data_IF_928519911988
#
_entry.id   IF_928519911988
#
_cell.length_a   1.000
_cell.length_b   1.000
_cell.length_c   1.000
_cell.angle_alpha   90.00
_cell.angle_beta   90.00
_cell.angle_gamma   90.00
#
_symmetry.space_group_name_H-M   'P 1'
#
loop_
_entity.id
_entity.type
_entity.pdbx_description
1 polymer ?
#
# COMPACT_ATOMS: atom_id res chain seq x y z
N UNK A 1 -23.65 -8.34 2.31
CA UNK A 1 -22.79 -7.88 1.91
C UNK A 1 -22.41 -7.95 2.00
N UNK A 2 -22.48 -7.53 2.46
CA UNK A 2 -21.34 -7.08 2.19
C UNK A 2 -20.37 -6.82 2.01
N UNK A 3 -20.19 -7.13 2.37
CA UNK A 3 -19.57 -6.67 2.23
C UNK A 3 -18.62 -6.65 2.26
N UNK A 4 -18.38 -6.57 1.80
CA UNK A 4 -17.84 -6.58 1.79
C UNK A 4 -17.15 -5.26 1.65
N UNK A 5 -16.86 -5.19 1.55
CA UNK A 5 -16.39 -4.47 1.61
C UNK A 5 -15.10 -3.84 1.60
N UNK A 6 -15.55 -4.10 1.53
CA UNK A 6 -14.37 -4.03 1.30
C UNK A 6 -13.34 -3.72 0.90
N UNK A 7 -12.12 -4.08 0.65
CA UNK A 7 -10.72 -3.77 0.51
C UNK A 7 -10.59 -2.41 0.34
N UNK A 8 -10.26 -1.42 1.59
CA UNK A 8 -9.94 -0.23 1.34
C UNK A 8 -8.90 0.17 1.55
N UNK A 9 -7.82 -0.85 2.79
CA UNK A 9 -6.74 -0.77 2.92
C UNK A 9 -5.51 -0.86 2.28
N UNK A 10 -4.42 -0.15 1.91
CA UNK A 10 -3.81 0.25 0.76
C UNK A 10 -2.28 0.37 1.34
N UNK A 11 -0.67 -0.15 1.33
CA UNK A 11 0.44 0.13 1.13
C UNK A 11 0.97 1.44 0.74
N UNK A 12 1.42 2.20 1.81
CA UNK A 12 1.24 3.96 1.69
C UNK A 12 3.32 3.44 1.68
N UNK A 13 3.93 3.46 0.74
CA UNK A 13 5.19 3.15 0.79
C UNK A 13 6.57 4.61 0.57
N UNK A 14 7.73 3.85 0.99
CA UNK A 14 8.78 4.90 0.20
C UNK A 14 9.92 3.99 0.36
N UNK A 15 10.73 4.19 -0.52
CA UNK A 15 12.17 3.72 -1.00
C UNK A 15 12.97 4.52 0.19
N UNK A 16 13.56 3.73 1.01
CA UNK A 16 14.64 3.92 2.22
C UNK A 16 15.69 5.14 1.35
N UNK A 17 16.20 4.40 0.15
CA UNK A 17 17.01 5.64 -0.52
C UNK A 17 16.27 6.72 -0.82
N UNK A 18 15.06 6.62 -1.41
CA UNK A 18 14.44 7.93 -1.56
C UNK A 18 13.40 8.58 -0.77
N UNK A 19 13.87 9.26 0.09
CA UNK A 19 12.61 8.88 1.40
C UNK A 19 11.96 9.98 1.14
N UNK A 20 12.00 11.15 0.51
CA UNK A 20 11.40 11.93 -0.15
C UNK A 20 10.11 11.91 -0.69
N UNK A 21 10.21 10.42 -1.55
CA UNK A 21 8.50 10.07 -2.55
C UNK A 21 8.02 9.10 -2.10
N UNK A 22 6.81 9.37 -1.90
CA UNK A 22 6.00 8.46 -1.31
C UNK A 22 4.90 8.02 -2.56
N UNK A 23 4.65 6.36 -2.84
CA UNK A 23 4.40 6.06 -3.38
C UNK A 23 2.86 4.78 -2.66
N UNK A 24 1.54 4.02 -3.66
CA UNK A 24 0.71 3.82 -3.33
C UNK A 24 0.75 1.73 -4.07
N UNK A 25 1.12 0.62 -3.13
CA UNK A 25 1.33 -0.25 -3.98
C UNK A 25 0.34 -0.91 -4.98
N UNK A 26 1.28 -1.06 -5.72
CA UNK A 26 -0.09 -1.86 -7.27
C UNK A 26 -0.23 -3.43 -6.48
N UNK A 27 1.28 -3.38 -7.03
CA UNK A 27 1.85 -5.18 -6.35
C UNK A 27 2.77 -4.91 -6.14
N UNK A 28 3.42 -6.56 -5.77
CA UNK A 28 4.94 -6.99 -5.14
C UNK A 28 5.12 -8.03 -5.68
N UNK A 29 6.38 -7.59 -6.31
CA UNK A 29 7.04 -8.62 -7.59
C UNK A 29 7.77 -9.78 -6.28
N UNK A 30 7.70 -10.57 -7.15
CA UNK A 30 8.90 -11.91 -6.28
C UNK A 30 10.13 -11.78 -5.93
N UNK A 31 10.65 -10.59 -6.67
CA UNK A 31 12.40 -10.24 -6.13
C UNK A 31 11.99 -9.02 -5.07
N UNK A 32 10.68 -9.08 -4.60
CA UNK A 32 10.81 -7.87 -3.65
C UNK A 32 10.53 -6.44 -3.51
N UNK A 33 10.60 -6.28 -5.00
CA UNK A 33 10.67 -4.68 -5.73
C UNK A 33 9.07 -4.44 -5.69
N UNK A 34 8.18 -3.10 -5.22
CA UNK A 34 6.98 -3.14 -5.31
C UNK A 34 7.07 -1.84 -5.99
N UNK A 35 5.25 -2.53 -6.54
CA UNK A 35 5.67 -1.21 -8.21
C UNK A 35 4.15 -0.62 -7.63
N UNK A 36 4.26 0.73 -7.65
CA UNK A 36 3.74 1.72 -7.68
C UNK A 36 2.11 2.02 -8.49
N UNK A 37 0.83 2.85 -8.17
CA UNK A 37 -0.04 2.37 -8.76
C UNK A 37 -0.44 3.66 -9.06
N UNK A 38 -0.66 4.17 -10.24
CA UNK A 38 -1.52 5.44 -10.67
C UNK A 38 -2.62 5.31 -10.84
N UNK A 39 -3.42 4.62 -10.95
CA UNK A 39 -4.95 4.74 -10.63
C UNK A 39 -5.89 4.21 -9.60
N UNK A 40 -6.64 4.28 -9.28
CA UNK A 40 -7.65 3.62 -8.21
C UNK A 40 -7.72 2.24 -8.21
N UNK A 41 -8.33 1.46 -9.46
CA UNK A 41 -8.03 0.23 -9.81
C UNK A 41 -7.08 -0.25 -9.85
N UNK A 42 -5.76 0.11 -9.81
CA UNK A 42 -3.79 -0.37 -9.92
C UNK A 42 -4.11 -0.87 -8.53
N UNK A 43 -4.33 0.38 -7.32
CA UNK A 43 -4.31 -0.39 -6.05
C UNK A 43 -4.44 -1.45 -5.53
N UNK A 44 -3.51 -2.18 -5.03
CA UNK A 44 -3.92 -3.08 -4.37
C UNK A 44 -4.44 -2.83 -2.85
N UNK A 45 -5.94 -3.80 -2.96
CA UNK A 45 -6.52 -3.66 -1.74
C UNK A 45 -6.36 -4.60 -0.85
N UNK A 46 -6.12 -4.11 0.70
CA UNK A 46 -6.58 -5.45 1.61
C UNK A 46 -7.95 -5.26 2.04
N UNK A 47 -8.35 -6.59 2.40
CA UNK A 47 -9.98 -6.19 2.91
C UNK A 47 -10.12 -6.04 4.55
N UNK A 48 -9.27 -6.30 5.31
CA UNK A 48 -8.52 -6.24 6.32
C UNK A 48 -7.76 -5.20 7.14
N UNK A 49 -7.63 -4.26 7.64
CA UNK A 49 -6.70 -3.43 8.32
C UNK A 49 -5.13 -4.38 8.57
N UNK A 50 -5.51 -5.55 9.27
CA UNK A 50 -4.82 -6.17 10.11
C UNK A 50 -3.83 -6.98 9.06
N UNK A 51 -4.77 -7.67 7.59
CA UNK A 51 -3.63 -8.12 6.60
C UNK A 51 -3.15 -7.24 6.00
N UNK A 52 -3.38 -5.93 5.99
CA UNK A 52 -2.69 -4.73 5.60
C UNK A 52 -0.77 -4.67 6.39
N UNK A 53 -1.79 -4.11 7.65
CA UNK A 53 -0.42 -4.09 8.14
C UNK A 53 0.61 -5.39 8.75
N UNK A 54 0.14 -6.20 8.68
CA UNK A 54 1.06 -7.42 8.67
C UNK A 54 1.70 -7.61 7.20
N UNK A 55 1.33 -7.20 6.51
CA UNK A 55 2.08 -7.31 4.97
C UNK A 55 3.62 -5.59 5.20
N UNK A 56 2.22 -4.15 5.86
CA UNK A 56 3.74 -3.47 6.17
C UNK A 56 4.48 -3.55 6.94
N UNK A 57 4.50 -4.47 7.96
CA UNK A 57 5.42 -4.54 9.24
C UNK A 57 6.35 -5.64 8.80
N UNK A 58 6.23 -6.65 8.10
CA UNK A 58 7.12 -7.48 7.23
C UNK A 58 8.21 -6.56 6.22
N UNK A 59 7.58 -5.65 5.42
CA UNK A 59 8.49 -4.97 4.51
C UNK A 59 9.44 -3.96 5.62
N UNK A 60 8.86 -3.01 6.46
CA UNK A 60 9.86 -2.62 7.09
C UNK A 60 10.61 -3.62 8.20
N UNK A 61 10.43 -4.55 8.51
CA UNK A 61 11.56 -6.02 9.78
C UNK A 61 12.24 -6.76 8.44
N UNK A 62 12.13 -6.38 7.02
CA UNK A 62 12.99 -7.01 6.28
C UNK A 62 14.06 -7.66 6.56
N UNK A 63 14.25 -8.61 6.30
CA UNK A 63 15.96 -8.86 6.68
C UNK A 63 16.67 -9.25 5.34
N UNK A 64 18.37 -9.25 5.07
CA UNK A 64 18.80 -8.16 6.18
C UNK A 64 18.93 -7.18 6.91
N UNK A 65 18.43 -6.33 5.89
CA UNK A 65 18.12 -5.01 5.65
C UNK A 65 16.67 -4.22 4.88
N UNK A 66 15.92 -3.41 5.87
CA UNK A 66 14.82 -3.32 5.08
C UNK A 66 14.98 -2.20 3.65
N UNK A 67 13.99 -2.83 2.68
CA UNK A 67 14.39 -1.26 1.64
C UNK A 67 13.19 -0.21 1.91
N UNK A 68 12.26 -0.30 2.01
CA UNK A 68 10.83 0.21 2.16
C UNK A 68 10.83 0.75 3.40
N UNK A 69 10.55 2.00 4.15
CA UNK A 69 9.29 2.05 4.81
C UNK A 69 7.81 2.02 4.65
N UNK A 70 6.71 1.91 5.43
CA UNK A 70 5.60 1.61 4.74
C UNK A 70 4.47 2.01 6.16
N UNK A 71 3.51 2.54 5.37
CA UNK A 71 2.51 3.05 6.59
C UNK A 71 1.02 1.85 5.68
N UNK A 72 0.14 1.86 6.57
CA UNK A 72 -0.96 1.10 6.15
C UNK A 72 -2.06 2.48 6.16
N UNK A 73 -2.97 2.71 5.20
CA UNK A 73 -3.80 3.96 4.81
C UNK A 73 -5.09 3.39 4.51
N UNK A 74 -6.07 3.94 4.01
CA UNK A 74 -7.10 3.41 3.86
C UNK A 74 -7.14 4.51 2.37
N UNK A 75 -7.59 3.69 1.49
CA UNK A 75 -7.83 4.10 -0.52
C UNK A 75 -9.15 4.86 -0.90
N UNK A 76 -9.28 6.11 -1.03
CA UNK A 76 -10.46 6.23 -1.37
C UNK A 76 -10.63 6.97 -2.72
N UNK A 77 -12.00 6.66 -3.16
CA UNK A 77 -11.83 6.80 -4.58
C UNK A 77 -12.30 8.38 -4.88
N UNK A 78 -11.40 8.86 -5.90
CA UNK A 78 -11.55 10.55 -6.40
C UNK A 78 -12.44 10.12 -7.25
N UNK A 79 -12.42 11.67 -8.31
CA UNK A 79 -12.99 11.80 -9.58
C UNK A 79 -12.60 10.80 -10.35
N UNK A 80 -12.90 10.34 -11.76
CA UNK A 80 -12.45 9.55 -12.23
C UNK A 80 -11.78 8.79 -12.45
N UNK A 81 -10.62 7.88 -12.54
CA UNK A 81 -9.67 7.20 -11.75
C UNK A 81 -8.77 7.70 -11.03
N UNK A 82 -9.00 8.71 -10.48
CA UNK A 82 -7.72 9.27 -9.32
C UNK A 82 -8.35 8.82 -7.92
N UNK A 83 -7.39 8.61 -6.93
CA UNK A 83 -7.83 8.35 -5.47
C UNK A 83 -6.72 9.39 -4.70
N UNK A 84 -6.88 9.52 -3.62
CA UNK A 84 -6.46 9.67 -2.53
C UNK A 84 -6.24 8.87 -1.00
N UNK A 85 -5.88 9.44 0.09
CA UNK A 85 -5.30 8.45 0.68
C UNK A 85 -6.05 8.97 2.25
N UNK A 86 -6.47 8.41 2.80
CA UNK A 86 -7.12 8.75 4.16
C UNK A 86 -5.98 8.45 5.14
N UNK A 87 -5.84 9.05 6.18
CA UNK A 87 -5.10 8.60 8.05
C UNK A 87 -5.98 7.50 7.93
N UNK A 88 -5.08 6.88 9.01
CA UNK A 88 -6.13 6.15 9.70
C UNK A 88 -6.08 6.69 11.50
#
# INVERSE_FOLDING_TARGET
>A
MSAAQTGDWAIFYRKLEEPNIWYTMKLWRKDGVLVSAKTYDDVYKFNRFKEAFDFAKNLITEEPTPKYDAQVKRVCKAKGSAFYLAGN
#
